data_IF_009362356577
#
_entry.id   IF_009362356577
#
_cell.length_a   1.000
_cell.length_b   1.000
_cell.length_c   1.000
_cell.angle_alpha   90.00
_cell.angle_beta   90.00
_cell.angle_gamma   90.00
#
_symmetry.space_group_name_H-M   'P 1'
#
loop_
_entity.id
_entity.type
_entity.pdbx_description
1 polymer ?
#
# COMPACT_ATOMS: atom_id res chain seq x y z
N UNK A 1 -27.94 -3.31 13.25
CA UNK A 1 -27.08 -2.92 13.20
C UNK A 1 -26.41 -3.70 12.81
N UNK A 2 -26.30 -3.26 12.20
CA UNK A 2 -25.37 -3.13 12.32
C UNK A 2 -25.03 -4.19 11.67
N UNK A 3 -24.99 -4.32 11.10
CA UNK A 3 -24.19 -4.98 10.31
C UNK A 3 -23.34 -4.61 9.90
N UNK A 4 -22.85 -4.18 9.87
CA UNK A 4 -22.41 -4.35 9.14
C UNK A 4 -21.01 -4.51 8.69
N UNK A 5 -20.61 -4.50 8.79
CA UNK A 5 -19.45 -4.60 9.11
C UNK A 5 -18.66 -6.08 8.06
N UNK A 6 -19.29 -6.15 6.81
CA UNK A 6 -19.01 -7.00 6.66
C UNK A 6 -17.71 -7.13 6.04
N UNK A 7 -17.22 -6.14 5.37
CA UNK A 7 -15.92 -6.14 5.58
C UNK A 7 -14.46 -6.72 6.01
N UNK A 8 -13.95 -6.81 6.27
CA UNK A 8 -12.64 -6.68 6.74
C UNK A 8 -11.38 -5.23 6.24
N UNK A 9 -11.29 -4.95 6.92
CA UNK A 9 -10.47 -3.92 6.63
C UNK A 9 -9.15 -4.23 7.60
N UNK A 10 -8.32 -3.11 7.17
CA UNK A 10 -6.61 -3.40 7.36
C UNK A 10 -6.08 -3.13 9.22
N UNK A 11 -5.68 -3.63 9.23
CA UNK A 11 -5.53 -2.85 10.95
C UNK A 11 -4.89 -1.40 10.58
N UNK A 12 -5.12 -0.67 11.49
CA UNK A 12 -4.80 0.64 11.26
C UNK A 12 -3.13 0.52 11.52
N UNK A 13 -2.44 1.60 10.87
CA UNK A 13 -0.53 2.07 11.04
C UNK A 13 -0.66 3.47 11.51
N UNK A 14 0.68 3.24 11.62
CA UNK A 14 0.60 4.55 12.26
C UNK A 14 1.88 5.23 11.63
N UNK A 15 1.95 6.17 10.79
CA UNK A 15 2.65 6.48 9.92
C UNK A 15 3.76 7.46 10.37
N UNK A 16 4.98 7.27 9.73
CA UNK A 16 6.00 8.10 10.27
C UNK A 16 6.23 9.45 9.14
N UNK A 17 7.43 9.72 9.77
CA UNK A 17 7.67 11.20 9.08
C UNK A 17 7.93 10.49 7.80
N UNK A 18 9.02 10.01 7.72
CA UNK A 18 9.40 8.70 6.69
C UNK A 18 8.47 8.58 5.74
N UNK A 19 7.40 7.82 6.31
CA UNK A 19 6.39 7.42 5.37
C UNK A 19 5.69 8.69 4.42
N UNK A 20 5.54 9.44 5.42
CA UNK A 20 4.72 10.58 4.92
C UNK A 20 5.30 11.20 3.67
N UNK A 21 6.99 11.72 3.96
CA UNK A 21 7.74 12.22 2.63
C UNK A 21 7.52 11.26 1.99
N UNK A 22 7.55 10.01 2.11
CA UNK A 22 7.98 9.39 0.60
C UNK A 22 6.53 9.13 0.17
N UNK A 23 6.01 8.97 0.68
CA UNK A 23 3.98 8.98 0.13
C UNK A 23 4.06 10.12 -0.30
N UNK A 24 4.10 11.52 -0.09
CA UNK A 24 3.79 12.57 -0.60
C UNK A 24 5.02 12.98 -1.85
N UNK A 25 6.31 12.60 -1.84
CA UNK A 25 6.74 12.55 -2.73
C UNK A 25 6.33 11.91 -4.28
N UNK A 26 6.04 10.00 -3.72
CA UNK A 26 5.68 9.51 -4.91
C UNK A 26 3.98 10.07 -5.41
N UNK A 27 3.48 10.49 -4.47
CA UNK A 27 2.45 11.31 -5.31
C UNK A 27 2.71 12.24 -6.32
N UNK A 28 3.50 13.24 -5.78
CA UNK A 28 3.93 14.40 -6.67
C UNK A 28 4.44 13.79 -7.63
N UNK A 29 4.75 12.52 -7.78
CA UNK A 29 5.88 12.08 -9.08
C UNK A 29 4.92 11.34 -9.59
N UNK A 30 3.59 11.31 -9.39
CA UNK A 30 2.51 10.16 -10.42
C UNK A 30 2.73 8.65 -9.78
N UNK A 31 3.34 8.68 -8.91
CA UNK A 31 3.04 6.98 -8.31
C UNK A 31 2.43 6.97 -7.38
N UNK A 32 1.37 6.20 -7.57
CA UNK A 32 0.65 5.72 -6.96
C UNK A 32 0.69 4.15 -6.12
N UNK A 33 0.28 4.26 -5.13
CA UNK A 33 0.27 2.87 -4.13
C UNK A 33 -0.71 2.25 -3.82
N UNK A 34 -1.43 1.08 -3.99
CA UNK A 34 -2.68 1.18 -2.96
C UNK A 34 -3.01 -0.64 -2.91
N UNK A 35 -4.27 -0.57 -2.24
CA UNK A 35 -4.21 -2.03 -1.99
C UNK A 35 -5.45 -2.15 -2.92
N UNK A 36 -5.77 -4.07 -3.35
CA UNK A 36 -6.88 -4.64 -3.60
C UNK A 36 -7.19 -5.49 -2.76
N UNK A 37 -8.20 -5.80 -2.72
CA UNK A 37 -8.50 -6.77 -1.91
C UNK A 37 -9.09 -8.05 -2.66
N UNK A 38 -8.32 -8.78 -2.76
CA UNK A 38 -8.94 -10.70 -2.95
C UNK A 38 -10.14 -10.58 -2.50
N UNK A 39 -10.60 -11.66 -3.36
CA UNK A 39 -12.16 -11.79 -2.97
C UNK A 39 -12.39 -12.88 -2.19
N UNK A 40 -11.69 -13.51 -0.88
CA UNK A 40 -12.11 -14.56 -0.64
C UNK A 40 -12.89 -14.54 0.72
N UNK A 41 -13.05 -14.40 1.64
CA UNK A 41 -13.93 -14.74 2.90
C UNK A 41 -13.71 -13.48 3.65
N UNK A 42 -14.66 -13.34 4.22
CA UNK A 42 -14.26 -12.11 5.36
C UNK A 42 -13.27 -12.88 5.95
N UNK A 43 -13.12 -13.95 6.53
CA UNK A 43 -11.91 -14.12 7.40
C UNK A 43 -10.63 -14.16 7.19
N UNK A 44 -10.53 -14.72 6.00
CA UNK A 44 -9.48 -14.90 5.37
C UNK A 44 -9.05 -13.63 4.26
N UNK A 45 -9.95 -12.93 4.19
CA UNK A 45 -9.80 -11.14 3.26
C UNK A 45 -8.05 -11.21 3.01
N UNK A 46 -7.18 -11.26 2.39
CA UNK A 46 -5.89 -10.47 1.61
C UNK A 46 -6.35 -9.44 1.00
N UNK A 47 -5.32 -8.69 0.67
CA UNK A 47 -4.92 -7.51 -0.27
C UNK A 47 -3.89 -7.74 -0.98
N UNK A 48 -3.35 -7.49 -2.38
CA UNK A 48 -2.42 -6.99 -3.01
C UNK A 48 -1.78 -5.44 -3.07
N UNK A 49 -0.66 -5.68 -3.46
CA UNK A 49 -0.33 -4.39 -3.91
C UNK A 49 -0.16 -4.21 -4.91
N UNK A 50 -1.25 -2.83 -5.46
CA UNK A 50 -1.09 -2.43 -7.15
C UNK A 50 -0.47 -0.97 -7.06
N UNK A 51 0.64 -1.07 -7.65
CA UNK A 51 1.66 -0.42 -8.13
C UNK A 51 1.04 0.62 -9.26
N UNK A 52 0.59 2.08 -9.37
CA UNK A 52 0.45 2.42 -10.52
C UNK A 52 1.83 3.92 -10.84
N UNK A 53 2.51 3.72 -12.08
CA UNK A 53 3.82 4.87 -11.97
C UNK A 53 4.06 4.72 -13.60
N UNK A 54 4.17 5.48 -13.78
CA UNK A 54 4.64 6.02 -15.53
C UNK A 54 3.09 5.68 -16.26
N UNK A 55 2.42 5.50 -15.84
CA UNK A 55 1.25 4.78 -17.03
C UNK A 55 1.28 3.21 -16.74
N UNK A 56 2.06 2.67 -15.82
CA UNK A 56 1.78 1.71 -16.46
C UNK A 56 1.35 0.88 -14.57
N UNK A 57 0.52 -0.13 -14.64
CA UNK A 57 0.22 -0.74 -13.92
C UNK A 57 0.76 -2.12 -13.32
N UNK A 58 1.04 -2.25 -12.10
CA UNK A 58 1.67 -3.48 -11.97
C UNK A 58 0.69 -3.86 -10.70
N UNK A 59 1.06 -5.07 -10.45
CA UNK A 59 0.37 -5.78 -9.15
C UNK A 59 1.46 -7.10 -8.20
N UNK A 60 1.04 -6.60 -7.56
CA UNK A 60 2.63 -7.38 -6.74
C UNK A 60 2.06 -9.21 -6.98
N UNK A 61 2.83 -9.84 -7.03
CA UNK A 61 2.14 -11.37 -6.85
C UNK A 61 2.08 -11.56 -5.36
N UNK A 62 1.90 -10.95 -4.44
CA UNK A 62 1.76 -11.74 -2.90
C UNK A 62 0.68 -11.01 -2.19
N UNK A 63 0.39 -11.85 -1.55
CA UNK A 63 -0.80 -11.28 -1.05
C UNK A 63 -0.65 -11.06 0.64
N UNK A 64 -1.64 -10.04 1.55
CA UNK A 64 -0.77 -10.12 2.63
C UNK A 64 -2.48 -9.74 3.30
N UNK A 65 -1.98 -10.11 4.73
CA UNK A 65 -3.02 -10.34 5.91
C UNK A 65 -3.39 -8.67 6.30
N UNK A 66 -4.29 -8.61 6.83
CA UNK A 66 -4.76 -6.97 7.53
C UNK A 66 -4.09 -6.58 8.25
N UNK A 67 -2.81 -7.62 9.20
CA UNK A 67 -1.96 -6.65 9.69
C UNK A 67 -0.62 -6.58 8.83
N UNK A 68 -0.58 -6.61 7.77
CA UNK A 68 0.30 -6.70 6.97
C UNK A 68 0.64 -5.70 5.95
N UNK A 69 -0.82 -5.66 5.59
CA UNK A 69 -1.05 -4.91 4.34
C UNK A 69 -0.62 -3.55 4.54
N UNK A 70 -1.03 -2.15 4.99
CA UNK A 70 -0.75 -1.21 5.58
C UNK A 70 0.90 -1.11 5.67
N UNK A 71 1.56 -1.94 6.63
CA UNK A 71 3.59 -2.15 6.68
C UNK A 71 3.55 -2.13 5.08
N UNK A 72 3.15 -2.95 4.98
CA UNK A 72 3.59 -3.16 3.42
C UNK A 72 3.31 -1.98 2.32
N UNK A 73 2.36 -1.57 2.34
CA UNK A 73 1.95 -0.70 1.40
C UNK A 73 3.41 0.54 1.77
N UNK A 74 3.22 1.12 2.99
CA UNK A 74 4.44 1.94 3.19
C UNK A 74 5.79 2.14 2.60
N UNK A 75 5.79 0.34 3.26
CA UNK A 75 6.86 0.03 2.74
C UNK A 75 7.43 0.42 1.74
N UNK A 76 6.43 0.46 0.14
CA UNK A 76 6.59 0.06 -0.88
C UNK A 76 6.75 1.63 -1.56
N UNK A 77 5.78 2.61 -0.83
CA UNK A 77 6.06 3.90 -0.78
C UNK A 77 7.85 4.37 -0.64
N UNK A 78 8.23 3.98 0.30
CA UNK A 78 9.43 4.40 1.10
C UNK A 78 10.86 3.88 -0.23
N UNK A 79 10.27 2.68 -0.60
CA UNK A 79 11.20 1.81 -1.55
C UNK A 79 11.45 2.76 -2.55
N UNK A 80 10.29 3.33 -3.57
CA UNK A 80 10.16 4.06 -4.32
C UNK A 80 11.16 5.61 -3.87
N UNK A 81 10.63 6.26 -3.08
CA UNK A 81 11.15 7.09 -2.59
C UNK A 81 12.98 7.16 -2.77
N UNK A 82 13.31 6.04 -1.83
CA UNK A 82 14.89 5.80 -2.05
C UNK A 82 15.66 5.67 -3.18
N UNK A 83 14.88 4.82 -3.83
CA UNK A 83 15.25 4.67 -5.38
C UNK A 83 15.30 5.72 -6.19
N UNK A 84 14.45 6.71 -6.01
CA UNK A 84 14.64 8.03 -7.25
C UNK A 84 15.36 9.03 -6.54
N UNK A 85 15.45 9.26 -5.32
CA UNK A 85 16.51 9.95 -4.58
C UNK A 85 17.73 9.91 -3.88
N UNK A 86 18.11 8.48 -3.86
CA UNK A 86 19.01 7.97 -3.62
C UNK A 86 20.60 8.44 -4.14
N UNK A 87 20.41 8.66 -5.15
CA UNK A 87 21.14 8.84 -6.03
C UNK A 87 21.66 10.28 -6.36
N UNK A 88 21.02 10.76 -6.05
CA UNK A 88 21.38 12.67 -5.90
C UNK A 88 22.02 12.89 -4.97
N UNK A 89 22.34 12.51 -4.32
CA UNK A 89 23.47 12.27 -3.28
C UNK A 89 23.15 13.07 -2.27
#
# INVERSE_FOLDING_TARGET
MGLVDKCVQPDPYKRTKEDEAAYSWCISHGIKIGMLATTEGFKNQQWKIRIVANNKEMISPGQYKKHEILPKLFEMYRHYYKLNTKGKG
#
